data_IF_060967643112
#
_entry.id   IF_060967643112
#
_cell.length_a   1.000
_cell.length_b   1.000
_cell.length_c   1.000
_cell.angle_alpha   90.00
_cell.angle_beta   90.00
_cell.angle_gamma   90.00
#
_symmetry.space_group_name_H-M   'P 1'
#
loop_
_entity.id
_entity.type
_entity.pdbx_description
1 polymer ?
#
# COMPACT_ATOMS: atom_id res chain seq x y z
N UNK A 1 17.79 30.31 -23.36
CA UNK A 1 17.63 29.75 -21.35
C UNK A 1 16.45 30.11 -21.41
N UNK A 2 15.50 29.71 -22.02
CA UNK A 2 13.57 29.80 -21.89
C UNK A 2 13.63 28.41 -21.57
N UNK A 3 13.98 27.43 -21.77
CA UNK A 3 13.52 26.44 -21.35
C UNK A 3 13.99 25.88 -19.87
N UNK A 4 15.12 26.23 -19.37
CA UNK A 4 15.65 26.21 -18.46
C UNK A 4 14.66 27.00 -17.27
N UNK A 5 14.69 27.64 -17.57
CA UNK A 5 13.43 28.90 -16.88
C UNK A 5 12.20 27.92 -16.85
N UNK A 6 11.11 27.70 -17.96
CA UNK A 6 10.05 27.08 -17.88
C UNK A 6 9.85 26.04 -17.30
N UNK A 7 10.96 25.23 -16.86
CA UNK A 7 11.19 23.84 -16.77
C UNK A 7 11.02 23.96 -15.22
N UNK A 8 11.94 24.91 -14.68
CA UNK A 8 12.40 25.59 -12.93
C UNK A 8 10.61 26.13 -12.58
N UNK A 9 10.25 26.87 -13.29
CA UNK A 9 8.54 27.08 -13.39
C UNK A 9 7.41 26.51 -12.62
N UNK A 10 7.67 25.34 -13.70
CA UNK A 10 6.76 24.22 -13.78
C UNK A 10 7.30 23.17 -12.88
N UNK A 11 8.28 23.19 -12.13
CA UNK A 11 8.54 21.99 -10.83
C UNK A 11 8.30 22.84 -9.17
N UNK A 12 8.23 24.49 -9.52
CA UNK A 12 7.74 24.89 -8.40
C UNK A 12 6.24 25.50 -8.28
N UNK A 13 5.31 25.08 -9.68
CA UNK A 13 4.16 24.93 -9.19
C UNK A 13 3.72 23.60 -9.05
N UNK A 14 4.22 22.43 -9.45
CA UNK A 14 4.23 21.29 -8.50
C UNK A 14 4.64 20.89 -7.18
N UNK A 15 5.06 21.96 -6.35
CA UNK A 15 5.65 21.42 -5.14
C UNK A 15 4.16 21.71 -4.41
N UNK A 16 3.55 21.81 -3.87
CA UNK A 16 1.98 22.10 -3.09
C UNK A 16 1.57 20.64 -3.46
N UNK A 17 1.16 19.95 -4.69
CA UNK A 17 1.08 18.63 -4.94
C UNK A 17 1.61 17.85 -4.37
N UNK A 18 3.20 18.24 -4.48
CA UNK A 18 3.95 16.72 -3.63
C UNK A 18 3.54 16.90 -1.91
N UNK A 19 3.29 18.11 -1.43
CA UNK A 19 2.70 18.38 0.10
C UNK A 19 1.52 17.51 -0.03
N UNK A 20 0.62 17.66 -0.73
CA UNK A 20 -0.99 17.04 -0.71
C UNK A 20 -0.88 15.91 -0.69
N UNK A 21 0.10 15.21 -1.48
CA UNK A 21 0.29 13.76 -1.46
C UNK A 21 1.04 12.79 -0.83
N UNK A 22 1.70 13.54 -0.20
CA UNK A 22 2.66 13.15 0.99
C UNK A 22 2.14 13.20 2.32
N UNK A 23 1.35 14.30 2.53
CA UNK A 23 0.21 14.40 3.81
C UNK A 23 -0.65 13.68 3.62
N UNK A 24 -1.58 13.19 2.36
CA UNK A 24 -2.22 12.34 1.90
C UNK A 24 -1.84 10.57 2.03
N UNK A 25 -0.76 10.32 1.87
CA UNK A 25 -0.53 8.85 2.08
C UNK A 25 0.34 8.85 3.57
N UNK A 26 0.94 9.99 4.14
CA UNK A 26 0.77 9.45 5.61
C UNK A 26 -0.62 9.24 6.29
N UNK A 27 -1.65 10.28 6.08
CA UNK A 27 -3.12 9.58 6.57
C UNK A 27 -3.94 8.60 6.23
N UNK A 28 -3.16 8.23 5.30
CA UNK A 28 -3.77 6.82 4.85
C UNK A 28 -3.21 5.75 4.87
N UNK A 29 -2.14 5.81 4.91
CA UNK A 29 -1.17 4.57 5.45
C UNK A 29 -1.25 4.79 7.45
N UNK A 30 -1.87 5.74 8.21
CA UNK A 30 -1.65 5.71 9.47
C UNK A 30 -3.34 4.90 9.68
N UNK A 31 -4.33 5.22 8.84
CA UNK A 31 -5.43 4.61 8.50
C UNK A 31 -5.38 2.80 8.43
N UNK A 32 -4.85 2.82 7.63
CA UNK A 32 -4.21 1.31 6.86
C UNK A 32 -3.71 0.36 8.07
N UNK A 33 -2.70 0.82 9.20
CA UNK A 33 -1.94 0.12 10.14
C UNK A 33 -2.80 0.19 11.03
N UNK A 34 -4.06 1.07 11.49
CA UNK A 34 -4.93 1.23 12.38
C UNK A 34 -5.99 -0.07 12.38
N UNK A 35 -6.05 0.43 11.16
CA UNK A 35 -7.50 -0.77 11.05
C UNK A 35 -6.52 -2.56 10.63
N UNK A 36 -5.54 -2.51 9.96
CA UNK A 36 -5.15 -3.91 10.55
C UNK A 36 -5.33 -4.30 11.63
N UNK A 37 -4.48 -3.25 12.39
CA UNK A 37 -4.07 -3.67 13.53
C UNK A 37 -5.35 -3.79 14.26
N UNK A 38 -6.38 -3.48 14.27
CA UNK A 38 -8.06 -3.46 14.79
C UNK A 38 -8.53 -4.89 14.26
N UNK A 39 -8.30 -5.46 12.91
CA UNK A 39 -8.20 -6.86 12.16
C UNK A 39 -8.09 -7.75 13.07
N UNK A 40 -6.50 -7.82 13.24
CA UNK A 40 -5.58 -8.39 13.62
C UNK A 40 -5.49 -8.41 15.02
N UNK A 41 -6.03 -7.93 15.60
CA UNK A 41 -5.95 -7.76 17.63
C UNK A 41 -5.39 -8.99 18.02
N UNK A 42 -6.50 -10.13 17.86
CA UNK A 42 -6.56 -11.46 18.15
C UNK A 42 -5.28 -12.00 17.85
N UNK A 43 -5.11 -12.49 16.45
CA UNK A 43 -3.90 -13.25 15.91
C UNK A 43 -2.91 -12.62 15.90
N UNK A 44 -2.42 -11.20 16.32
CA UNK A 44 -1.40 -10.88 16.61
C UNK A 44 -0.72 -11.01 17.81
N UNK A 45 -1.57 -11.05 18.72
CA UNK A 45 -1.15 -11.92 20.52
C UNK A 45 -0.19 -13.25 20.07
N UNK A 46 -0.49 -13.52 19.15
CA UNK A 46 0.09 -15.11 19.17
C UNK A 46 1.80 -15.02 18.15
N UNK A 47 1.82 -13.98 17.38
CA UNK A 47 2.62 -13.88 16.67
C UNK A 47 3.95 -12.89 17.28
N UNK A 48 5.28 -13.53 17.60
CA UNK A 48 6.58 -12.69 18.54
C UNK A 48 6.44 -11.52 18.12
N UNK A 49 6.71 -11.05 16.89
CA UNK A 49 6.65 -10.02 16.27
C UNK A 49 5.88 -8.42 16.40
N UNK A 50 4.63 -8.81 16.51
CA UNK A 50 3.29 -8.38 16.72
C UNK A 50 2.57 -7.82 18.25
N UNK A 51 2.74 -8.90 18.83
CA UNK A 51 2.36 -9.02 20.11
C UNK A 51 2.39 -8.05 20.95
N UNK A 52 3.69 -7.14 20.54
CA UNK A 52 3.85 -5.78 21.36
C UNK A 52 3.00 -4.83 21.13
N UNK A 53 2.81 -4.67 19.95
CA UNK A 53 1.64 -3.58 19.13
C UNK A 53 0.80 -2.88 20.47
N UNK A 54 0.94 -1.73 20.46
CA UNK A 54 -0.14 -0.81 21.13
C UNK A 54 -1.92 -1.35 21.52
N UNK A 55 -2.12 -1.35 20.15
CA UNK A 55 -3.70 -2.05 20.00
C UNK A 55 -3.97 -3.41 20.46
N UNK A 56 -2.81 -3.90 20.13
CA UNK A 56 -2.33 -6.02 20.60
C UNK A 56 -2.07 -5.57 21.92
N UNK A 57 -1.50 -5.31 22.59
CA UNK A 57 -1.35 -5.55 23.69
C UNK A 57 -1.64 -5.00 25.15
N UNK A 58 -3.06 -4.26 24.28
CA UNK A 58 -4.05 -3.87 24.26
C UNK A 58 -3.70 -2.56 25.66
N UNK A 59 -2.75 -1.81 25.31
CA UNK A 59 -2.05 -0.41 25.92
C UNK A 59 -3.04 0.72 25.21
N UNK A 60 -3.96 0.60 24.41
CA UNK A 60 -4.55 1.08 23.63
C UNK A 60 -6.23 0.45 23.60
N UNK A 61 -7.01 1.36 23.58
CA UNK A 61 -8.53 0.57 23.20
C UNK A 61 -8.97 0.59 22.26
N UNK A 62 -9.87 -0.44 21.91
CA UNK A 62 -10.54 -0.85 20.40
C UNK A 62 -11.14 0.79 19.83
N UNK A 63 -11.95 1.49 20.62
CA UNK A 63 -12.38 2.73 20.93
C UNK A 63 -11.65 3.86 19.98
N UNK A 64 -10.25 4.15 21.36
CA UNK A 64 -9.04 4.68 20.17
C UNK A 64 -8.43 4.54 18.89
N UNK A 65 -8.62 3.27 18.88
CA UNK A 65 -8.15 2.72 17.49
C UNK A 65 -9.07 3.15 16.46
N UNK A 66 -10.37 2.98 16.73
CA UNK A 66 -11.16 3.26 15.28
C UNK A 66 -11.03 4.97 15.56
N UNK A 67 -11.27 5.64 16.48
CA UNK A 67 -10.93 7.13 16.28
C UNK A 67 -9.92 8.34 15.92
N UNK A 68 -8.67 7.03 15.68
CA UNK A 68 -7.38 7.42 15.23
C UNK A 68 -7.92 7.11 13.55
N UNK A 69 -8.43 6.20 13.32
CA UNK A 69 -9.15 5.85 12.03
C UNK A 69 -9.76 6.18 10.85
N UNK A 70 -10.29 6.65 11.70
CA UNK A 70 -11.97 7.99 11.55
C UNK A 70 -11.05 9.09 10.91
N UNK A 71 -10.15 9.65 12.05
CA UNK A 71 -10.01 10.98 11.54
C UNK A 71 -8.55 11.06 10.69
N UNK A 72 -7.81 9.62 10.48
CA UNK A 72 -6.85 9.90 9.43
C UNK A 72 -7.72 9.23 8.22
N UNK A 73 -8.43 9.09 8.00
CA UNK A 73 -9.75 8.49 6.92
C UNK A 73 -10.28 10.05 6.46
N UNK A 74 -10.53 10.89 7.12
CA UNK A 74 -11.29 11.95 7.41
C UNK A 74 -10.23 12.67 7.14
N UNK A 75 -9.14 13.01 7.84
CA UNK A 75 -8.24 13.51 7.51
C UNK A 75 -7.21 13.75 5.41
N UNK A 76 -7.34 12.07 5.09
CA UNK A 76 -7.17 11.96 3.90
C UNK A 76 -8.36 12.28 2.50
N UNK A 77 -9.37 12.48 3.16
CA UNK A 77 -10.73 12.43 2.54
C UNK A 77 -10.68 14.22 1.93
N UNK A 78 -10.46 14.89 3.09
CA UNK A 78 -10.04 16.39 3.28
C UNK A 78 -8.78 16.70 2.20
N UNK A 79 -8.15 16.33 1.97
CA UNK A 79 -6.63 16.30 1.10
C UNK A 79 -7.15 15.73 -0.41
N UNK A 80 -8.01 14.96 -0.48
CA UNK A 80 -8.86 14.45 -1.56
C UNK A 80 -9.23 15.52 -2.70
N UNK A 81 -10.13 15.96 -1.68
CA UNK A 81 -11.02 17.35 -2.49
C UNK A 81 -10.01 18.16 -2.82
N UNK A 82 -9.01 18.30 -2.60
CA UNK A 82 -7.83 19.17 -3.43
C UNK A 82 -7.44 18.47 -4.77
N UNK A 83 -7.33 17.24 -5.07
CA UNK A 83 -7.28 16.62 -6.57
C UNK A 83 -8.02 16.63 -7.19
N UNK A 84 -7.68 16.16 -8.79
CA UNK A 84 -8.54 16.64 -9.90
C UNK A 84 -9.63 15.02 -9.55
N UNK A 85 -10.87 15.09 -10.14
CA UNK A 85 -11.93 14.24 -10.16
C UNK A 85 -11.74 12.75 -10.28
N UNK A 86 -10.77 12.76 -11.38
CA UNK A 86 -9.88 10.95 -11.53
C UNK A 86 -9.04 10.57 -10.63
N UNK A 87 -8.84 11.42 -9.68
CA UNK A 87 -7.33 11.15 -8.70
C UNK A 87 -8.16 11.21 -7.87
N UNK A 88 -9.69 12.03 -7.45
CA UNK A 88 -10.56 11.40 -5.99
C UNK A 88 -11.30 10.52 -6.06
N UNK A 89 -11.70 10.11 -7.40
CA UNK A 89 -12.47 8.69 -7.37
C UNK A 89 -11.68 7.68 -7.22
N UNK A 90 -10.39 7.44 -7.44
CA UNK A 90 -9.09 6.64 -7.51
C UNK A 90 -9.13 6.63 -5.86
N UNK A 91 -9.25 7.53 -5.11
CA UNK A 91 -8.59 7.85 -3.33
C UNK A 91 -10.03 6.96 -2.97
N UNK A 92 -11.60 7.34 -3.64
CA UNK A 92 -12.72 6.79 -2.72
C UNK A 92 -12.37 5.53 -3.31
N UNK A 93 -11.81 4.59 -4.14
CA UNK A 93 -12.41 3.10 -4.97
C UNK A 93 -11.16 2.40 -4.27
N UNK A 94 -10.35 3.17 -3.47
CA UNK A 94 -8.75 2.79 -2.79
C UNK A 94 -9.38 2.06 -0.95
N UNK A 95 -9.97 3.12 -1.03
CA UNK A 95 -10.51 3.19 1.00
C UNK A 95 -11.01 1.40 0.55
N UNK A 96 -11.99 1.08 0.38
CA UNK A 96 -12.91 -0.25 0.66
C UNK A 96 -11.67 -1.26 0.66
N UNK A 97 -10.67 -1.52 -0.44
CA UNK A 97 -9.71 -2.12 -0.73
C UNK A 97 -8.69 -2.28 0.96
N UNK A 98 -8.50 -1.09 1.38
CA UNK A 98 -7.50 -0.63 2.40
C UNK A 98 -8.32 -1.53 3.65
N UNK A 99 -9.89 -1.24 3.60
CA UNK A 99 -10.49 -1.72 4.82
C UNK A 99 -10.80 -2.97 4.60
N UNK A 100 -10.51 -3.62 3.70
CA UNK A 100 -10.90 -4.97 3.46
C UNK A 100 -9.51 -5.92 3.35
N UNK A 101 -8.55 -5.32 2.86
CA UNK A 101 -7.27 -6.20 2.97
C UNK A 101 -6.50 -7.37 3.87
N UNK A 102 -7.35 -6.78 5.05
CA UNK A 102 -6.16 -7.39 6.16
C UNK A 102 -7.32 -8.82 6.34
N UNK A 103 -8.72 -8.97 5.89
CA UNK A 103 -9.57 -9.99 5.98
C UNK A 103 -9.40 -11.16 4.81
N UNK A 104 -8.45 -10.64 3.94
CA UNK A 104 -7.83 -11.24 3.27
C UNK A 104 -7.12 -12.78 3.45
N UNK A 105 -6.61 -12.37 5.03
CA UNK A 105 -5.55 -13.77 5.47
C UNK A 105 -6.25 -14.74 6.08
N UNK A 106 -7.59 -14.52 5.80
CA UNK A 106 -8.71 -15.40 6.23
C UNK A 106 -9.36 -16.38 5.43
N UNK A 107 -9.13 -16.11 4.22
CA UNK A 107 -10.11 -16.55 3.24
C UNK A 107 -9.00 -17.00 1.78
N UNK A 108 -8.33 -15.99 1.42
CA UNK A 108 -7.20 -15.40 0.27
C UNK A 108 -5.96 -16.59 0.17
N UNK A 109 -5.82 -17.28 -0.30
CA UNK A 109 -4.30 -17.99 -0.53
C UNK A 109 -3.66 -16.90 -0.37
N UNK A 110 -3.71 -16.07 -1.12
CA UNK A 110 -2.10 -14.98 -1.64
C UNK A 110 -2.19 -13.69 -0.77
N UNK A 111 -2.76 -13.33 0.32
CA UNK A 111 -3.21 -11.90 1.02
C UNK A 111 -2.21 -10.87 0.41
N UNK A 112 -1.16 -11.39 0.36
CA UNK A 112 -0.03 -10.08 0.00
C UNK A 112 -0.31 -9.25 -1.21
N UNK A 113 -1.31 -9.90 -2.42
CA UNK A 113 -1.73 -9.77 -3.57
C UNK A 113 -2.49 -8.57 -3.53
N UNK A 114 -3.27 -8.87 -2.51
CA UNK A 114 -4.27 -7.64 -2.29
C UNK A 114 -3.96 -6.37 -1.28
N UNK A 115 -3.01 -6.80 -0.69
CA UNK A 115 -2.09 -5.83 -0.23
C UNK A 115 -1.48 -4.73 -1.27
N UNK A 116 -0.76 -5.74 -2.08
CA UNK A 116 -0.15 -5.09 -3.76
C UNK A 116 -0.89 -4.15 -4.36
N UNK A 117 -1.88 -4.56 -4.43
CA UNK A 117 -3.21 -3.84 -5.26
C UNK A 117 -3.90 -2.63 -4.06
N UNK A 118 -3.49 -2.38 -2.76
CA UNK A 118 -4.04 -1.45 -1.99
C UNK A 118 -2.96 -0.38 -2.35
N UNK A 119 -1.78 -0.61 -2.41
CA UNK A 119 -0.69 0.09 -2.31
C UNK A 119 -0.36 0.50 -3.91
N UNK A 120 -0.59 -0.25 -4.93
CA UNK A 120 -0.75 0.18 -6.30
C UNK A 120 -1.68 1.29 -6.85
N UNK A 121 -2.57 1.36 -5.95
CA UNK A 121 -3.76 2.79 -5.64
C UNK A 121 -2.79 4.63 -5.51
N UNK A 122 -1.65 4.21 -4.93
CA UNK A 122 -0.94 4.91 -5.04
C UNK A 122 0.01 5.86 -5.62
N UNK A 123 0.10 4.81 -6.92
CA UNK A 123 0.68 5.12 -7.95
C UNK A 123 -0.28 6.02 -9.10
N UNK A 124 -1.35 4.94 -8.99
CA UNK A 124 -2.52 5.69 -10.06
C UNK A 124 -3.14 6.82 -9.36
N UNK A 125 -3.04 7.14 -8.35
CA UNK A 125 -3.17 8.58 -7.74
C UNK A 125 -2.89 9.44 -7.94
N UNK A 126 -1.48 9.20 -7.08
CA UNK A 126 0.01 10.65 -7.93
C UNK A 126 -0.08 10.55 -9.38
N UNK A 127 -0.24 9.70 -10.44
CA UNK A 127 -0.22 9.75 -11.54
C UNK A 127 -1.42 10.62 -11.71
N UNK A 128 -2.26 10.26 -11.74
CA UNK A 128 -3.59 11.39 -12.37
C UNK A 128 -3.83 12.29 -11.33
N UNK A 129 -3.25 12.29 -10.08
CA UNK A 129 -2.79 13.97 -9.68
C UNK A 129 -2.31 14.86 -10.59
N UNK A 130 -0.91 14.55 -11.21
CA UNK A 130 -0.15 15.24 -11.66
C UNK A 130 -0.26 15.61 -13.30
N UNK A 131 -0.66 14.58 -14.32
CA UNK A 131 -1.78 14.32 -15.45
C UNK A 131 -2.98 14.79 -15.79
N UNK A 132 -4.15 14.56 -14.80
CA UNK A 132 -5.33 14.05 -14.70
C UNK A 132 -5.84 13.14 -16.01
N UNK A 133 -5.11 12.15 -16.35
CA UNK A 133 -5.79 10.90 -17.08
C UNK A 133 -4.12 9.63 -16.31
N UNK A 134 -4.60 8.88 -17.23
CA UNK A 134 -3.79 7.16 -16.76
C UNK A 134 -3.41 6.93 -18.15
N UNK A 135 -2.25 6.45 -18.46
CA UNK A 135 -1.35 6.64 -19.41
C UNK A 135 -0.70 5.36 -19.28
N UNK A 136 -0.22 4.69 -20.76
CA UNK A 136 0.62 3.48 -20.72
C UNK A 136 1.74 3.20 -19.51
N UNK A 137 2.52 4.58 -19.13
CA UNK A 137 3.32 4.22 -18.38
C UNK A 137 2.58 4.07 -16.83
N UNK A 138 1.95 4.93 -16.60
CA UNK A 138 1.30 4.33 -15.35
C UNK A 138 0.94 2.65 -14.83
N UNK A 139 -0.12 2.25 -15.93
CA UNK A 139 0.09 0.75 -15.81
C UNK A 139 1.26 -0.15 -15.83
N UNK A 140 2.61 0.36 -16.31
CA UNK A 140 4.02 -0.46 -16.25
C UNK A 140 4.20 -0.18 -14.81
N UNK A 141 4.22 1.48 -14.15
CA UNK A 141 4.64 1.49 -12.49
C UNK A 141 3.70 0.90 -11.70
N UNK A 142 2.46 1.12 -11.88
CA UNK A 142 1.28 0.23 -11.33
C UNK A 142 1.92 -1.45 -11.32
N UNK A 143 1.69 -2.14 -12.22
CA UNK A 143 2.47 -3.51 -12.33
C UNK A 143 3.86 -3.65 -11.45
N UNK A 144 4.85 -2.97 -11.45
CA UNK A 144 5.97 -2.65 -11.32
C UNK A 144 5.83 -2.56 -9.24
N UNK A 145 5.26 -1.74 -9.44
CA UNK A 145 4.71 -1.67 -7.71
C UNK A 145 4.23 -2.79 -7.04
N UNK A 146 3.12 -3.20 -7.71
CA UNK A 146 2.52 -4.88 -7.47
C UNK A 146 3.53 -6.07 -7.20
N UNK A 147 4.34 -5.63 -8.30
CA UNK A 147 5.13 -6.79 -8.09
C UNK A 147 6.45 -6.58 -7.12
N UNK A 148 7.23 -5.67 -7.01
CA UNK A 148 8.07 -5.09 -5.57
C UNK A 148 7.32 -5.23 -4.15
N UNK A 149 6.09 -4.46 -4.07
CA UNK A 149 5.07 -5.19 -2.44
C UNK A 149 5.28 -6.77 -2.59
N UNK A 150 4.78 -7.12 -3.62
CA UNK A 150 4.44 -8.64 -2.97
C UNK A 150 5.46 -9.54 -2.92
N UNK A 151 6.71 -9.33 -3.47
CA UNK A 151 7.77 -9.93 -3.20
C UNK A 151 8.28 -9.58 -2.10
N UNK A 152 8.28 -8.13 -1.56
CA UNK A 152 9.31 -7.79 -0.13
C UNK A 152 8.24 -8.14 0.70
N UNK A 153 6.27 -8.37 1.11
CA UNK A 153 5.63 -8.62 1.55
C UNK A 153 5.80 -10.00 2.20
N UNK A 154 6.31 -10.69 0.88
CA UNK A 154 6.73 -12.23 0.65
C UNK A 154 7.74 -12.78 1.20
N UNK A 155 8.55 -11.53 1.32
CA UNK A 155 9.71 -12.29 2.37
C UNK A 155 9.36 -12.13 3.86
N UNK A 156 9.01 -11.07 4.03
CA UNK A 156 7.90 -10.70 5.44
C UNK A 156 7.35 -12.00 6.31
N UNK A 157 6.49 -12.40 5.39
CA UNK A 157 5.50 -13.64 5.36
C UNK A 157 6.53 -14.90 5.97
N UNK A 158 7.56 -14.92 5.30
CA UNK A 158 8.47 -16.00 5.29
C UNK A 158 9.21 -16.02 7.13
N UNK A 159 9.01 -14.81 7.78
CA UNK A 159 9.56 -15.27 8.64
C UNK A 159 8.62 -15.54 9.74
N UNK A 160 7.34 -14.80 9.59
CA UNK A 160 6.12 -15.51 10.70
C UNK A 160 5.92 -16.81 9.81
N UNK A 161 6.23 -17.39 9.10
CA UNK A 161 5.85 -18.34 8.70
C UNK A 161 5.49 -19.98 9.07
N UNK A 162 6.09 -19.90 10.43
CA UNK A 162 5.40 -21.12 11.16
C UNK A 162 4.18 -20.56 12.10
N UNK A 163 4.21 -19.47 12.35
CA UNK A 163 2.78 -19.16 13.01
C UNK A 163 2.14 -18.74 12.31
N UNK A 164 1.85 -18.78 11.22
CA UNK A 164 0.93 -18.80 10.26
C UNK A 164 0.20 -19.71 10.20
N UNK A 165 1.18 -21.16 9.70
CA UNK A 165 1.02 -22.72 9.84
C UNK A 165 0.01 -22.85 11.21
N UNK A 166 0.65 -22.17 11.98
CA UNK A 166 0.05 -22.82 13.68
C UNK A 166 -1.43 -21.76 13.94
N UNK A 167 -1.44 -20.99 13.34
CA UNK A 167 -2.66 -20.13 13.24
C UNK A 167 -3.74 -20.44 12.35
N UNK A 168 -3.62 -21.57 11.15
CA UNK A 168 -4.07 -21.17 10.61
C UNK A 168 -4.66 -20.38 9.35
N UNK A 169 -3.79 -19.38 9.35
CA UNK A 169 -3.80 -17.89 8.38
C UNK A 169 -3.10 -18.29 7.14
N UNK A 170 -3.61 -17.54 5.89
CA UNK A 170 -2.87 -17.77 4.87
C UNK A 170 -2.02 -16.69 3.96
N UNK A 171 -0.95 -16.93 4.00
CA UNK A 171 0.47 -16.09 3.49
C UNK A 171 0.84 -16.86 1.75
N UNK A 172 1.77 -15.45 1.03
CA UNK A 172 2.15 -16.12 0.58
C UNK A 172 3.38 -17.02 0.51
N UNK A 173 4.07 -17.28 1.39
CA UNK A 173 5.02 -17.93 1.96
C UNK A 173 4.77 -19.32 2.24
N UNK A 174 3.37 -19.45 2.65
CA UNK A 174 2.90 -20.68 2.87
C UNK A 174 1.87 -21.15 1.28
N UNK A 175 1.45 -20.25 0.83
CA UNK A 175 1.22 -20.44 -0.72
C UNK A 175 2.41 -21.48 -1.10
N UNK A 176 3.60 -20.37 -1.74
CA UNK A 176 4.77 -20.91 -2.33
C UNK A 176 5.32 -21.94 -1.91
N UNK A 177 5.27 -22.13 -0.49
CA UNK A 177 6.33 -23.31 0.05
C UNK A 177 7.04 -23.40 0.16
N UNK A 178 8.38 -24.42 -0.70
CA UNK A 178 9.69 -24.46 -0.72
C UNK A 178 10.08 -23.37 -2.01
N UNK A 179 9.19 -22.96 -3.13
CA UNK A 179 9.50 -22.28 -3.83
C UNK A 179 9.21 -20.54 -3.53
N UNK A 180 8.95 -20.59 -1.91
CA UNK A 180 9.06 -18.98 -2.04
C UNK A 180 10.28 -17.98 -2.39
N UNK A 181 11.27 -18.49 -1.97
CA UNK A 181 12.36 -17.87 -2.47
C UNK A 181 12.64 -17.60 -4.37
N UNK A 182 11.87 -18.54 -5.04
CA UNK A 182 11.69 -18.51 -6.57
C UNK A 182 11.20 -17.55 -6.88
N UNK A 183 9.62 -17.42 -6.00
CA UNK A 183 8.56 -16.73 -6.25
C UNK A 183 9.40 -15.46 -6.39
N UNK A 184 9.51 -14.42 -5.08
CA UNK A 184 10.68 -13.56 -4.56
C UNK A 184 11.63 -12.44 -5.77
N UNK A 185 12.09 -14.15 -6.48
CA UNK A 185 13.16 -13.50 -7.28
C UNK A 185 12.37 -13.23 -8.56
N UNK A 186 11.49 -14.08 -9.02
CA UNK A 186 10.67 -13.73 -10.20
C UNK A 186 10.40 -12.32 -10.44
N UNK A 187 9.35 -12.18 -9.18
CA UNK A 187 8.93 -10.07 -8.60
C UNK A 187 10.26 -9.56 -8.64
N UNK A 188 11.37 -9.63 -8.25
CA UNK A 188 12.50 -8.76 -8.50
C UNK A 188 12.42 -8.45 -9.73
N UNK A 189 12.83 -9.34 -10.71
CA UNK A 189 12.80 -9.58 -12.10
C UNK A 189 12.03 -8.69 -12.81
N UNK A 190 10.54 -9.09 -12.61
CA UNK A 190 9.49 -8.56 -13.41
C UNK A 190 9.28 -6.85 -12.97
N UNK A 191 9.82 -6.48 -11.44
CA UNK A 191 9.82 -4.59 -11.20
C UNK A 191 11.06 -4.42 -11.74
N UNK A 192 12.25 -5.28 -11.87
CA UNK A 192 13.58 -4.25 -12.65
C UNK A 192 13.42 -4.33 -14.24
N UNK A 193 13.24 -5.42 -14.99
CA UNK A 193 12.57 -5.27 -15.95
C UNK A 193 11.68 -4.04 -16.74
N UNK A 194 10.38 -3.72 -15.81
CA UNK A 194 9.40 -3.01 -16.05
C UNK A 194 10.04 -1.28 -15.39
N UNK A 195 10.62 -1.22 -14.79
CA UNK A 195 11.82 0.05 -14.91
C UNK A 195 12.53 0.20 -15.55
N UNK A 196 13.28 -0.54 -16.48
CA UNK A 196 14.32 -0.49 -16.94
C UNK A 196 13.38 -0.23 -18.80
N UNK A 197 11.89 -0.80 -19.08
CA UNK A 197 11.47 -0.40 -20.10
C UNK A 197 10.85 1.35 -19.94
N UNK A 198 10.88 2.24 -19.08
CA UNK A 198 10.33 3.33 -18.73
C UNK A 198 11.73 4.36 -18.97
N UNK A 199 13.36 3.89 -18.75
CA UNK A 199 13.95 4.27 -19.16
C UNK A 199 14.52 5.20 -20.42
N UNK A 200 14.30 3.88 -21.42
CA UNK A 200 14.14 3.78 -22.86
C UNK A 200 12.98 4.58 -23.29
N UNK A 201 11.81 4.73 -22.66
CA UNK A 201 11.09 5.39 -23.79
C UNK A 201 10.68 7.25 -23.99
#
# INVERSE_FOLDING_TARGET
DKSVSRGLGDVYKRQPLVGVIVVGTLATSAAGCVINDLWDRNIDLEVERTRDRPLTSRVLTIQTGIVIAIIALACAGVIALYLNPLSFWLSVAAVPVIICYPLAKRFFPVPQLVLSIAWGFAVLISWSAAVARLESATWILWGATIAWTLGFDTVYAMSDREDDRRLGINSSALFFGKYATNAVGIFCLLYTSDAADECHS
#
